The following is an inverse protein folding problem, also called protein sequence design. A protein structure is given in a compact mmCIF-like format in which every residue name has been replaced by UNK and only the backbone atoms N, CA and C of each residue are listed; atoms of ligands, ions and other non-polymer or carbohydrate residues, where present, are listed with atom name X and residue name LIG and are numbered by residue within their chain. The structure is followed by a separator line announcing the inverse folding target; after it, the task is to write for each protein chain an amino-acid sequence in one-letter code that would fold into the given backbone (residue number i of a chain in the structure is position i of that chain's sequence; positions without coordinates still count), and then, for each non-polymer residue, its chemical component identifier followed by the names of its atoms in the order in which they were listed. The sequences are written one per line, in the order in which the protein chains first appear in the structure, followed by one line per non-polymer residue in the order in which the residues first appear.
data_IF_717139221550
#
_entry.id   IF_717139221550
#
_cell.length_a   1.000
_cell.length_b   1.000
_cell.length_c   1.000
_cell.angle_alpha   90.00
_cell.angle_beta   90.00
_cell.angle_gamma   90.00
#
_symmetry.space_group_name_H-M   'P 1'
#
loop_
_entity.id
_entity.type
_entity.pdbx_description
1 polymer ?
#
# COMPACT_ATOMS: atom_id res chain seq x y z
N UNK A 1 26.39 18.04 -40.12
CA UNK A 1 25.10 19.04 -39.82
C UNK A 1 23.97 17.97 -39.27
N UNK A 2 23.61 17.29 -40.29
CA UNK A 2 22.17 16.57 -39.95
C UNK A 2 22.48 15.33 -38.34
N UNK A 3 23.57 15.01 -38.45
CA UNK A 3 24.08 14.23 -37.46
C UNK A 3 23.97 14.55 -35.58
N UNK A 4 24.33 15.75 -35.92
CA UNK A 4 24.28 16.68 -34.49
C UNK A 4 22.91 17.17 -33.64
N UNK A 5 22.02 17.43 -35.07
CA UNK A 5 20.64 17.39 -34.98
C UNK A 5 20.10 16.31 -34.24
N UNK A 6 19.94 14.85 -34.42
CA UNK A 6 19.45 13.78 -33.93
C UNK A 6 19.81 13.61 -32.63
N UNK A 7 21.60 13.73 -32.22
CA UNK A 7 21.77 13.61 -31.03
C UNK A 7 20.95 14.26 -30.15
N UNK A 8 20.83 15.92 -29.98
CA UNK A 8 20.13 16.95 -29.36
C UNK A 8 18.63 16.47 -29.19
N UNK A 9 17.79 15.87 -29.70
CA UNK A 9 16.52 15.34 -29.74
C UNK A 9 16.32 14.65 -29.09
N UNK A 10 17.31 13.19 -28.84
CA UNK A 10 17.40 12.21 -27.95
C UNK A 10 17.48 12.67 -26.52
N UNK A 11 18.47 13.64 -26.40
CA UNK A 11 18.73 13.78 -24.87
C UNK A 11 17.86 14.75 -24.67
N UNK A 12 17.47 15.71 -25.41
CA UNK A 12 15.67 16.33 -24.67
C UNK A 12 14.57 15.57 -24.36
N UNK A 13 14.27 14.31 -25.06
CA UNK A 13 13.37 13.48 -24.42
C UNK A 13 13.85 12.80 -23.41
N UNK A 14 15.35 12.41 -22.87
CA UNK A 14 15.15 12.04 -21.32
C UNK A 14 15.08 12.48 -20.37
N UNK A 15 15.27 13.57 -20.85
CA UNK A 15 15.16 14.90 -19.48
C UNK A 15 13.46 14.87 -18.82
N UNK A 16 12.97 15.09 -20.16
CA UNK A 16 11.05 15.38 -19.96
C UNK A 16 11.03 13.55 -19.26
N UNK A 17 11.54 12.85 -19.47
CA UNK A 17 10.39 11.58 -19.09
C UNK A 17 11.12 11.22 -17.47
N UNK A 18 12.36 11.63 -17.31
CA UNK A 18 12.70 11.95 -15.77
C UNK A 18 12.08 12.68 -14.77
N UNK A 19 11.53 13.76 -15.24
CA UNK A 19 10.71 14.68 -14.66
C UNK A 19 9.33 14.36 -14.33
N UNK A 20 8.59 13.66 -15.10
CA UNK A 20 7.46 13.05 -14.97
C UNK A 20 7.45 12.00 -13.66
N UNK A 21 8.27 11.33 -14.22
CA UNK A 21 8.08 9.88 -13.55
C UNK A 21 8.40 10.33 -11.81
N UNK A 22 9.86 11.51 -11.01
CA UNK A 22 9.73 12.22 -10.65
C UNK A 22 8.70 12.90 -9.48
N UNK A 23 7.49 13.78 -10.41
CA UNK A 23 6.69 14.38 -10.21
C UNK A 23 5.48 13.09 -9.58
N UNK A 24 5.10 11.71 -10.45
CA UNK A 24 4.18 10.81 -10.34
C UNK A 24 4.83 10.59 -8.80
N UNK A 25 6.00 10.11 -8.14
CA UNK A 25 6.07 9.66 -7.00
C UNK A 25 6.57 10.74 -5.93
N UNK A 26 6.70 12.16 -6.05
CA UNK A 26 6.33 12.94 -5.13
C UNK A 26 4.58 13.15 -4.94
N UNK A 27 4.01 13.13 -6.06
CA UNK A 27 2.64 13.28 -5.36
C UNK A 27 1.87 11.63 -4.81
N UNK A 28 2.74 10.41 -4.93
CA UNK A 28 1.80 9.60 -4.42
C UNK A 28 2.34 9.68 -3.09
N UNK A 29 3.73 10.19 -2.59
CA UNK A 29 4.25 10.32 -1.48
C UNK A 29 3.62 11.24 -0.74
N UNK A 30 3.24 12.62 -1.19
CA UNK A 30 2.36 13.12 -0.19
C UNK A 30 0.99 12.92 -0.04
N UNK A 31 0.56 11.97 -0.78
CA UNK A 31 -0.76 11.59 -0.24
C UNK A 31 -0.40 10.47 0.63
N UNK A 32 0.14 9.74 0.49
CA UNK A 32 0.43 8.37 1.87
C UNK A 32 0.96 9.47 2.93
N UNK A 33 1.43 10.67 3.02
CA UNK A 33 2.60 11.09 4.44
C UNK A 33 0.68 11.33 4.90
N UNK A 34 -0.57 12.49 4.19
CA UNK A 34 -1.76 12.85 4.37
C UNK A 34 -2.59 11.92 5.13
N UNK A 35 -2.50 10.63 4.38
CA UNK A 35 -3.28 9.39 4.62
C UNK A 35 -2.96 8.88 5.90
N UNK A 36 -1.80 8.85 6.40
CA UNK A 36 -0.89 8.54 7.54
C UNK A 36 -1.71 9.64 8.75
N UNK A 37 -1.60 10.73 8.52
CA UNK A 37 -1.93 11.36 9.30
C UNK A 37 -3.56 12.08 9.40
N UNK A 38 -4.19 11.22 8.67
CA UNK A 38 -6.01 11.38 8.69
C UNK A 38 -6.45 12.51 7.91
N UNK A 39 -5.65 12.72 7.04
CA UNK A 39 -5.96 14.02 6.50
C UNK A 39 -6.61 13.31 4.41
N UNK A 40 -7.41 12.81 4.85
CA UNK A 40 -8.30 11.85 3.40
C UNK A 40 -8.54 12.71 2.57
N UNK A 41 -9.00 13.72 2.78
CA UNK A 41 -9.31 14.82 1.69
C UNK A 41 -8.60 15.06 0.70
N UNK A 42 -7.00 16.01 0.94
CA UNK A 42 -5.42 15.77 0.49
C UNK A 42 -5.09 15.11 -0.12
N UNK A 43 -4.89 13.73 0.83
CA UNK A 43 -4.76 12.69 0.49
C UNK A 43 -5.44 12.32 -1.16
N UNK A 44 -6.82 12.06 -1.08
CA UNK A 44 -7.69 12.20 -2.85
C UNK A 44 -6.81 12.77 -3.63
N UNK A 45 -6.77 14.19 -3.16
CA UNK A 45 -5.90 15.23 -4.50
C UNK A 45 -5.16 14.89 -4.83
N UNK A 46 -4.46 14.52 -4.27
CA UNK A 46 -2.65 14.29 -3.99
C UNK A 46 -2.60 12.62 -4.88
N UNK A 47 -3.60 11.63 -4.77
CA UNK A 47 -3.42 10.26 -5.67
C UNK A 47 -4.19 10.19 -7.08
N UNK A 48 -5.54 11.47 -6.98
CA UNK A 48 -6.08 11.39 -8.21
C UNK A 48 -5.08 12.21 -8.63
N UNK A 49 -4.19 13.07 -8.87
CA UNK A 49 -2.72 14.06 -9.28
C UNK A 49 -2.08 13.09 -10.46
N UNK A 50 -1.58 11.71 -9.11
CA UNK A 50 -1.04 10.68 -9.40
C UNK A 50 -1.39 9.80 -10.45
N UNK A 51 -2.58 9.66 -10.61
CA UNK A 51 -3.85 8.70 -11.08
C UNK A 51 -3.77 9.38 -12.37
N UNK A 52 -3.97 10.70 -12.49
CA UNK A 52 -3.94 10.96 -13.76
C UNK A 52 -2.57 11.24 -14.82
N UNK A 53 -1.42 11.73 -14.06
CA UNK A 53 -0.72 11.20 -14.72
C UNK A 53 0.06 10.38 -15.00
N UNK A 54 -0.13 8.89 -13.97
CA UNK A 54 0.24 7.94 -14.29
C UNK A 54 -0.57 7.07 -13.94
N UNK A 55 -1.68 6.27 -14.34
CA UNK A 55 -2.53 5.15 -14.16
C UNK A 55 -2.16 3.87 -13.85
N UNK A 56 -0.58 3.34 -14.19
CA UNK A 56 -0.26 2.40 -13.83
C UNK A 56 1.02 2.39 -12.42
N UNK A 57 0.89 3.65 -12.14
CA UNK A 57 2.38 4.42 -11.20
C UNK A 57 2.39 2.61 -10.17
N UNK A 58 3.12 2.15 -9.98
CA UNK A 58 3.02 0.99 -8.72
C UNK A 58 4.51 1.61 -7.81
N UNK A 59 4.59 1.46 -6.60
CA UNK A 59 5.81 1.32 -5.81
C UNK A 59 6.26 0.10 -5.02
N UNK A 60 6.61 -0.85 -5.36
CA UNK A 60 7.00 -1.95 -4.74
C UNK A 60 7.60 -1.71 -3.20
N UNK A 61 7.17 -2.89 -2.42
CA UNK A 61 7.64 -2.77 -0.59
C UNK A 61 8.02 -4.21 -0.72
N UNK A 62 9.14 -4.37 -1.19
CA UNK A 62 10.04 -6.11 -0.69
C UNK A 62 9.07 -6.63 -2.05
N UNK A 63 8.46 -7.96 -1.17
CA UNK A 63 7.30 -8.36 -2.47
C UNK A 63 5.91 -7.90 -2.92
N UNK A 64 5.49 -7.07 -1.95
CA UNK A 64 4.10 -5.92 -2.25
C UNK A 64 4.49 -5.02 -2.97
N UNK A 65 3.24 -5.37 -3.94
CA UNK A 65 2.98 -4.02 -5.17
C UNK A 65 1.97 -3.10 -4.39
N UNK A 66 1.91 -1.66 -4.47
CA UNK A 66 0.95 -1.08 -3.99
C UNK A 66 0.56 -0.31 -5.24
N UNK A 67 -0.05 0.14 -5.48
CA UNK A 67 -1.16 0.92 -6.94
C UNK A 67 -1.59 2.02 -6.28
N UNK A 68 -0.92 3.17 -7.32
CA UNK A 68 -1.59 4.34 -7.07
C UNK A 68 -3.42 4.38 -6.65
N UNK A 69 -4.36 3.43 -7.88
CA UNK A 69 -5.22 3.05 -7.58
C UNK A 69 -6.09 2.43 -6.04
N UNK A 70 -5.00 1.89 -5.41
CA UNK A 70 -5.04 1.34 -4.01
C UNK A 70 -5.01 2.00 -3.03
N UNK A 71 -4.15 2.87 -3.33
CA UNK A 71 -3.91 4.25 -2.61
C UNK A 71 -5.28 5.16 -2.58
N UNK A 72 -5.77 5.44 -3.61
CA UNK A 72 -7.09 6.67 -3.83
C UNK A 72 -7.88 5.81 -3.17
N UNK A 73 -8.45 4.31 -3.67
CA UNK A 73 -9.69 3.56 -2.68
C UNK A 73 -9.46 3.74 -1.19
N UNK A 74 -8.51 3.73 -0.56
CA UNK A 74 -7.94 4.09 0.53
C UNK A 74 -8.04 5.22 0.90
N UNK A 75 -8.14 6.47 0.23
CA UNK A 75 -8.17 7.49 0.86
C UNK A 75 -9.88 8.33 0.64
N UNK A 76 -10.51 7.57 -0.24
CA UNK A 76 -11.70 7.61 -0.81
C UNK A 76 -12.56 6.79 0.58
N UNK A 77 -12.45 5.80 0.59
CA UNK A 77 -12.45 5.04 2.44
C UNK A 77 -12.11 5.71 3.44
N UNK A 78 -11.18 6.53 3.91
CA UNK A 78 -11.70 7.06 4.99
C UNK A 78 -11.79 8.65 4.67
N UNK A 79 -11.86 8.95 3.77
CA UNK A 79 -12.90 10.28 3.43
C UNK A 79 -14.48 9.96 3.33
N UNK A 80 -15.38 8.69 3.81
CA UNK A 80 -16.57 8.44 4.34
C UNK A 80 -16.88 8.25 2.87
N UNK A 81 -16.29 8.78 1.20
CA UNK A 81 -16.62 8.20 -0.32
C UNK A 81 -16.46 7.03 -0.28
N UNK A 82 -17.37 5.97 -0.27
CA UNK A 82 -17.78 5.01 -0.09
C UNK A 82 -17.86 4.16 -2.13
N UNK A 83 -18.80 5.18 -2.72
CA UNK A 83 -19.27 4.26 -4.26
C UNK A 83 -17.47 4.66 -4.92
N UNK A 84 -16.66 6.23 -4.78
CA UNK A 84 -15.54 6.35 -5.14
C UNK A 84 -14.78 5.59 -4.81
N UNK A 85 -14.37 4.98 -3.37
CA UNK A 85 -13.72 3.88 -3.11
C UNK A 85 -14.02 2.40 -3.95
N UNK A 86 -14.74 2.50 -3.68
CA UNK A 86 -15.32 0.64 -4.60
C UNK A 86 -14.97 1.01 -5.67
N UNK A 87 -14.70 1.91 -6.63
CA UNK A 87 -14.93 2.22 -8.32
C UNK A 87 -13.30 1.98 -8.16
N UNK A 88 -12.50 3.04 -7.59
CA UNK A 88 -10.96 2.53 -7.30
C UNK A 88 -10.47 1.94 -7.16
N UNK A 89 -10.50 0.91 -5.67
CA UNK A 89 -10.48 -0.75 -5.69
C UNK A 89 -10.53 -1.47 -6.10
N UNK A 90 -11.68 -1.77 -7.19
CA UNK A 90 -12.18 -2.34 -8.05
C UNK A 90 -11.08 -2.62 -9.46
N UNK A 91 -10.65 -0.96 -9.80
CA UNK A 91 -9.71 -0.96 -10.99
C UNK A 91 -8.23 -1.26 -10.48
N UNK A 92 -8.11 -1.26 -8.88
CA UNK A 92 -6.70 -1.70 -8.60
C UNK A 92 -6.92 -3.26 -8.74
N UNK A 93 -7.92 -3.88 -8.47
CA UNK A 93 -7.83 -5.74 -8.26
C UNK A 93 -7.97 -5.85 -9.76
N UNK A 94 -8.47 -5.57 -10.99
CA UNK A 94 -8.27 -5.21 -11.83
C UNK A 94 -7.09 -5.07 -12.83
N UNK A 95 -6.31 -4.64 -12.47
CA UNK A 95 -4.53 -4.35 -12.74
C UNK A 95 -3.71 -5.65 -12.02
N UNK A 96 -4.15 -6.40 -10.60
CA UNK A 96 -3.28 -6.98 -9.80
C UNK A 96 -4.53 -7.81 -8.79
N UNK A 97 -4.88 -9.42 -8.97
CA UNK A 97 -5.39 -9.69 -8.03
C UNK A 97 -4.91 -9.93 -7.33
N UNK A 98 -3.58 -9.80 -7.01
CA UNK A 98 -2.70 -9.97 -5.75
C UNK A 98 -2.51 -9.05 -5.04
N UNK A 99 -3.50 -7.58 -4.82
CA UNK A 99 -3.47 -6.17 -4.27
C UNK A 99 -4.01 -6.64 -2.91
N UNK A 100 -3.15 -7.20 -2.14
CA UNK A 100 -4.44 -7.62 -0.56
C UNK A 100 -4.56 -6.20 -0.32
N UNK A 101 -4.32 -5.16 -0.14
CA UNK A 101 -4.68 -4.19 0.40
C UNK A 101 -6.02 -3.38 -0.20
N UNK A 102 -6.12 -3.91 -1.93
CA UNK A 102 -7.33 -3.61 -2.43
C UNK A 102 -8.20 -4.34 -2.12
N UNK A 103 -8.14 -5.39 -1.97
CA UNK A 103 -9.09 -6.90 -1.39
C UNK A 103 -9.43 -6.42 0.35
N UNK A 104 -8.55 -5.58 0.56
CA UNK A 104 -9.10 -5.97 2.15
C UNK A 104 -10.42 -4.54 2.47
N UNK A 105 -9.68 -3.38 2.07
CA UNK A 105 -10.27 -2.56 1.63
C UNK A 105 -11.64 -2.26 0.57
N UNK A 106 -11.89 -2.94 -0.30
CA UNK A 106 -12.69 -3.54 -1.13
C UNK A 106 -13.99 -4.17 -0.26
N UNK A 107 -13.54 -5.04 0.33
CA UNK A 107 -14.08 -5.84 1.35
C UNK A 107 -14.59 -5.30 2.94
N UNK A 108 -13.51 -4.20 3.45
CA UNK A 108 -14.91 -2.86 4.26
C UNK A 108 -15.81 -2.10 3.58
N UNK A 109 -15.61 -1.77 2.69
CA UNK A 109 -16.65 -0.99 1.65
C UNK A 109 -17.80 -1.79 1.52
N UNK A 110 -17.76 -3.36 0.94
CA UNK A 110 -18.73 -4.27 0.55
C UNK A 110 -19.49 -4.61 2.22
N UNK A 111 -18.48 -4.64 2.93
CA UNK A 111 -19.37 -4.87 4.27
C UNK A 111 -20.38 -3.68 5.23
N UNK A 112 -19.91 -2.58 4.71
CA UNK A 112 -20.58 -1.45 4.87
C UNK A 112 -21.56 -0.90 4.54
N UNK A 113 -21.56 -1.40 2.85
CA UNK A 113 -22.90 -0.92 1.89
C UNK A 113 -23.97 -2.30 1.51
N UNK A 114 -23.96 -3.15 2.34
CA UNK A 114 -24.55 -4.26 2.69
C UNK A 114 -24.30 -5.57 1.97
N UNK A 115 -23.35 -5.47 0.94
CA UNK A 115 -22.87 -6.73 0.30
C UNK A 115 -21.79 -7.61 1.02
N UNK A 116 -21.90 -8.36 2.10
CA UNK A 116 -21.71 -9.04 3.18
C UNK A 116 -20.93 -10.26 2.27
N UNK A 117 -21.87 -10.72 1.73
CA UNK A 117 -21.24 -12.54 0.83
C UNK A 117 -19.99 -11.90 0.01
N UNK A 118 -19.97 -10.92 -0.61
CA UNK A 118 -18.54 -10.36 -1.40
C UNK A 118 -17.58 -10.23 -0.87
N UNK A 119 -18.29 -9.58 0.19
CA UNK A 119 -17.04 -8.69 1.42
C UNK A 119 -16.30 -9.76 2.30
N UNK A 120 -17.09 -10.47 2.73
CA UNK A 120 -16.04 -11.67 3.58
C UNK A 120 -14.92 -12.24 2.45
N UNK A 121 -15.51 -12.50 0.87
CA UNK A 121 -14.43 -13.07 0.61
C UNK A 121 -13.43 -12.38 -0.22
N UNK A 122 -13.61 -11.07 -0.56
CA UNK A 122 -12.33 -9.80 -0.27
C UNK A 122 -11.71 -9.28 1.08
N UNK A 123 -12.68 -9.64 2.18
CA UNK A 123 -11.68 -9.27 3.66
C UNK A 123 -10.60 -10.78 3.50
N UNK A 124 -11.15 -12.31 3.64
CA UNK A 124 -10.68 -13.24 3.79
C UNK A 124 -8.76 -12.89 2.89
N UNK A 125 -9.37 -12.64 1.18
CA UNK A 125 -8.35 -12.40 0.41
C UNK A 125 -7.20 -11.58 1.10
N UNK A 126 -7.56 -10.29 1.05
CA UNK A 126 -6.93 -8.96 2.06
C UNK A 126 -6.02 -9.44 2.91
N UNK A 127 -6.69 -10.40 4.13
CA UNK A 127 -6.34 -10.75 4.97
C UNK A 127 -5.45 -11.43 5.10
N UNK A 128 -5.66 -12.75 4.02
CA UNK A 128 -4.67 -13.66 4.16
C UNK A 128 -3.79 -13.30 3.51
N UNK A 129 -3.57 -12.80 2.54
CA UNK A 129 -2.37 -12.16 2.23
C UNK A 129 -1.59 -11.73 2.62
N UNK A 130 -2.26 -10.58 3.39
CA UNK A 130 -1.48 -9.99 4.08
C UNK A 130 -0.79 -10.81 5.59
N UNK A 131 -1.10 -11.61 6.00
CA UNK A 131 -0.58 -12.32 6.89
C UNK A 131 0.85 -13.22 6.40
N UNK A 132 0.40 -13.86 4.92
CA UNK A 132 1.37 -14.23 4.10
C UNK A 132 2.48 -13.56 3.32
N UNK A 133 2.14 -12.77 3.41
CA UNK A 133 3.19 -11.44 3.11
C UNK A 133 4.14 -11.01 4.36
N UNK A 134 3.69 -10.72 5.76
CA UNK A 134 4.20 -10.33 6.76
C UNK A 134 4.79 -11.87 7.13
N UNK A 135 4.33 -13.00 7.11
CA UNK A 135 4.88 -14.25 7.14
C UNK A 135 6.37 -14.77 6.82
N UNK A 136 6.00 -13.49 5.25
CA UNK A 136 7.24 -13.96 4.01
C UNK A 136 8.43 -13.14 4.41
N UNK A 137 8.00 -11.97 5.12
CA UNK A 137 9.11 -10.75 5.59
C UNK A 137 9.85 -10.92 6.59
N UNK A 138 8.98 -11.43 7.78
CA UNK A 138 9.50 -11.52 8.91
C UNK A 138 10.85 -12.99 8.87
N UNK A 139 10.59 -13.38 7.61
CA UNK A 139 11.53 -15.13 7.61
C UNK A 139 12.34 -14.66 6.46
N UNK A 140 11.93 -14.00 5.55
CA UNK A 140 13.29 -14.30 4.28
C UNK A 140 13.93 -12.69 4.23
N UNK A 141 12.87 -11.20 4.97
CA UNK A 141 13.99 -10.15 4.44
C UNK A 141 15.45 -10.35 5.63
N UNK A 142 16.22 -9.50 4.73
CA UNK A 142 17.66 -9.24 5.82
C UNK A 142 17.31 -8.51 6.66
N UNK A 143 16.39 -8.01 7.37
CA UNK A 143 15.90 -6.90 8.51
C UNK A 143 14.43 -7.45 8.79
N UNK A 144 14.12 -8.83 8.64
CA UNK A 144 12.96 -9.33 9.06
C UNK A 144 12.39 -9.29 10.24
N UNK A 145 13.27 -9.00 11.47
CA UNK A 145 12.77 -9.38 12.63
C UNK A 145 12.09 -7.07 13.34
N UNK A 146 12.71 -6.49 11.81
CA UNK A 146 11.28 -5.16 12.25
C UNK A 146 10.62 -5.20 11.82
N UNK A 147 10.24 -6.44 11.45
CA UNK A 147 8.09 -6.00 10.57
C UNK A 147 7.65 -6.97 11.32
N UNK A 148 6.74 -6.30 12.37
CA UNK A 148 5.85 -6.49 12.85
C UNK A 148 6.47 -7.40 13.92
N UNK A 149 7.53 -6.62 14.91
CA UNK A 149 8.47 -7.34 15.92
C UNK A 149 7.53 -8.13 17.29
N UNK A 150 6.18 -7.16 17.33
CA UNK A 150 5.55 -8.42 18.39
C UNK A 150 4.33 -9.00 17.93
N UNK A 151 4.59 -9.25 16.75
CA UNK A 151 3.08 -9.96 16.13
C UNK A 151 1.77 -9.84 16.32
N UNK A 152 1.50 -8.15 16.56
CA UNK A 152 0.45 -7.78 17.10
C UNK A 152 -0.36 -7.89 15.76
N UNK A 153 0.16 -7.25 14.41
CA UNK A 153 -0.46 -7.32 13.36
C UNK A 153 -1.01 -8.94 12.79
N UNK A 154 -0.16 -9.55 12.99
CA UNK A 154 -0.52 -11.14 12.39
C UNK A 154 -1.64 -11.64 13.18
N UNK A 155 -1.21 -11.09 14.80
CA UNK A 155 -2.17 -12.17 15.62
C UNK A 155 -3.66 -11.67 15.22
N UNK A 156 -4.05 -9.95 15.41
CA UNK A 156 -5.34 -9.37 14.97
C UNK A 156 -5.71 -9.89 13.49
N UNK A 157 -4.67 -10.72 12.59
CA UNK A 157 -5.30 -10.91 10.99
C UNK A 157 -5.75 -12.32 11.70
N UNK A 158 -5.28 -13.17 12.09
CA UNK A 158 -5.50 -14.71 12.50
C UNK A 158 -7.00 -14.27 13.35
N UNK A 159 -6.80 -13.15 14.16
CA UNK A 159 -8.45 -13.34 14.92
C UNK A 159 -9.40 -13.01 14.02
N UNK A 160 -9.35 -12.18 12.93
CA UNK A 160 -10.05 -12.10 12.17
C UNK A 160 -10.91 -13.13 10.79
N UNK A 161 -9.49 -13.84 10.25
CA UNK A 161 -9.75 -14.67 9.32
C UNK A 161 -10.53 -16.13 10.27
N UNK A 162 -10.21 -16.14 11.64
CA UNK A 162 -11.01 -17.13 12.49
C UNK A 162 -12.88 -16.38 12.63
N UNK A 163 -12.70 -15.09 13.27
CA UNK A 163 -14.11 -14.42 12.99
C UNK A 163 -15.43 -14.58 11.85
N UNK A 164 -14.04 -14.63 10.26
CA UNK A 164 -14.96 -14.61 9.21
C UNK A 164 -15.25 -16.36 9.04
N UNK A 165 -14.73 -17.20 9.32
CA UNK A 165 -14.54 -18.49 9.50
C UNK A 165 -16.05 -18.83 10.74
N UNK A 166 -16.06 -18.26 11.21
CA UNK A 166 -17.57 -18.67 12.35
C UNK A 166 -18.73 -18.64 11.62
N UNK A 167 -19.77 -19.19 12.46
CA UNK A 167 -21.30 -19.35 12.05
C UNK A 167 -21.70 -17.96 11.76
N UNK A 168 -21.44 -17.00 12.93
CA UNK A 168 -21.36 -15.60 13.21
C UNK A 168 -20.61 -14.73 13.04
N UNK A 169 -21.05 -13.85 11.90
CA UNK A 169 -19.78 -12.58 11.59
C UNK A 169 -20.12 -11.35 12.83
N UNK A 170 -19.31 -11.15 13.10
CA UNK A 170 -19.46 -9.97 14.51
C UNK A 170 -18.90 -8.61 13.34
N UNK A 171 -20.06 -7.88 12.49
CA UNK A 171 -19.64 -7.12 11.34
C UNK A 171 -19.16 -6.01 12.26
N UNK A 172 -19.77 -4.97 13.09
CA UNK A 172 -18.82 -4.22 13.10
C UNK A 172 -17.03 -4.42 14.43
N UNK A 173 -17.13 -5.48 14.91
CA UNK A 173 -16.04 -5.57 15.25
C UNK A 173 -14.99 -6.13 14.09
N UNK A 174 -15.46 -7.02 13.19
CA UNK A 174 -14.89 -7.16 12.25
C UNK A 174 -14.19 -6.06 11.11
N UNK A 175 -15.13 -5.10 11.06
CA UNK A 175 -14.96 -3.79 10.32
C UNK A 175 -13.68 -2.74 10.96
N UNK A 176 -14.05 -2.75 12.46
CA UNK A 176 -13.19 -1.99 13.15
C UNK A 176 -11.53 -2.46 12.98
N UNK A 177 -11.71 -4.22 12.99
CA UNK A 177 -10.31 -4.54 13.46
C UNK A 177 -9.82 -4.80 11.77
N UNK A 178 -10.67 -5.08 10.50
CA UNK A 178 -9.74 -4.53 9.33
C UNK A 178 -9.51 -3.63 9.10
N UNK A 179 -10.06 -2.25 9.39
CA UNK A 179 -9.33 -0.81 9.44
C UNK A 179 -7.95 -0.69 10.19
N UNK A 180 -8.36 -1.17 11.57
CA UNK A 180 -7.17 -0.88 12.33
C UNK A 180 -5.89 -1.88 11.49
N UNK A 181 -5.91 -3.29 11.15
CA UNK A 181 -5.08 -3.76 10.43
C UNK A 181 -4.37 -3.01 9.05
N UNK A 182 -5.19 -2.32 8.76
CA UNK A 182 -4.88 -1.61 7.10
C UNK A 182 -4.16 -0.50 7.63
N UNK A 183 -4.48 0.31 8.21
CA UNK A 183 -3.65 1.17 9.41
C UNK A 183 -2.33 1.03 9.64
N UNK A 184 -2.19 -0.05 10.48
CA UNK A 184 -0.88 -0.62 11.39
C UNK A 184 -0.40 -1.23 10.35
N UNK A 185 -0.53 -1.77 9.44
CA UNK A 185 0.49 -2.32 8.27
C UNK A 185 0.85 -1.08 7.55
N UNK A 186 0.34 0.01 7.38
CA UNK A 186 0.71 0.84 6.34
C UNK A 186 2.04 1.85 7.54
N UNK A 187 1.81 2.02 8.78
CA UNK A 187 2.77 2.30 9.55
C UNK A 187 3.59 2.05 10.16
N UNK A 188 3.87 0.37 9.56
CA UNK A 188 4.56 -0.51 10.08
C UNK A 188 5.64 -0.75 8.73
N UNK A 189 4.95 -0.51 7.64
CA UNK A 189 5.97 0.33 6.20
C UNK A 189 6.70 0.73 6.73
N UNK A 190 6.60 2.05 7.05
CA UNK A 190 7.32 3.43 7.23
C UNK A 190 8.48 3.39 8.48
N UNK A 191 7.99 2.06 9.94
CA UNK A 191 8.57 1.88 11.00
C UNK A 191 9.81 0.91 10.45
N UNK A 192 9.69 -0.50 9.80
CA UNK A 192 10.40 -0.98 9.20
C UNK A 192 11.38 -0.76 8.40
N UNK A 193 11.43 -0.21 7.29
CA UNK A 193 11.82 0.93 6.55
C UNK A 193 13.21 1.52 7.04
N UNK A 194 12.32 2.52 7.84
CA UNK A 194 13.68 3.35 8.58
C UNK A 194 14.20 2.36 9.60
N UNK A 195 14.11 1.79 10.06
CA UNK A 195 15.16 0.60 11.17
C UNK A 195 15.49 -0.25 10.30
N UNK A 196 15.24 -0.61 8.81
CA UNK A 196 16.11 -0.98 8.07
C UNK A 196 17.25 0.04 7.41
N UNK A 197 17.23 0.95 7.28
CA UNK A 197 18.15 1.71 6.92
C UNK A 197 19.09 2.27 7.91
N UNK A 198 18.85 2.64 9.18
CA UNK A 198 19.15 2.65 10.17
C UNK A 198 20.12 1.41 10.00
N UNK A 199 20.22 0.23 9.94
CA UNK A 199 20.84 -0.69 10.59
C UNK A 199 21.64 -0.97 9.06
N UNK A 200 21.61 -0.80 8.16
CA UNK A 200 22.20 -0.58 6.82
C UNK A 200 23.46 0.68 7.21
N UNK A 201 22.61 1.84 7.58
CA UNK A 201 23.95 2.94 7.42
C UNK A 201 24.96 2.71 8.87
N UNK A 202 24.78 2.41 10.03
CA UNK A 202 25.74 1.83 10.97
C UNK A 202 25.96 0.39 10.58
N UNK A 203 25.78 -0.26 10.28
CA UNK A 203 26.53 -1.38 9.17
C UNK A 203 28.05 -0.88 8.16
N UNK A 204 27.36 0.23 7.33
CA UNK A 204 28.40 0.30 6.45
C UNK A 204 29.64 1.53 7.14
N UNK A 205 28.98 2.11 8.03
CA UNK A 205 29.75 3.04 8.86
C UNK A 205 30.93 2.44 9.51
N UNK A 206 30.92 0.78 10.13
CA UNK A 206 31.62 0.52 10.59
C UNK A 206 32.73 -0.78 9.78
N UNK A 207 32.46 -0.68 8.76
CA UNK A 207 33.35 -0.90 7.69
C UNK A 207 34.43 0.20 7.37
N UNK A 208 34.19 1.00 6.73
CA UNK A 208 34.47 2.25 6.47
C UNK A 208 35.91 2.82 7.42
N UNK A 209 35.43 2.53 8.65
CA UNK A 209 35.98 2.92 10.21
C UNK A 209 36.83 1.68 10.34
N UNK A 210 37.03 1.27 9.99
CA UNK A 210 37.97 0.17 10.12
C UNK A 210 39.42 -0.08 8.78
N UNK A 211 39.62 1.18 8.26
CA UNK A 211 40.61 1.06 7.04
C UNK A 211 41.64 2.51 7.70
#
# INVERSE_FOLDING_TARGET
MKKLFCLGLLSATVILAGCSAYRVGSQFQAGRNDLLVGKSASAVAYFQEAANMDPNYEKSIGYMREGVWTYLGRAHYDAGKLPEARQALERALARNDHDYFASLYLGLVLAKTGNQEQGVRELKNGLGGLEEWFNHATRNALYGTFWDPLGKIRSEIGSDLAMISSSEINWPKLIASGEWVGKKTEEEIDLARRDERRQYDSGYGRRMGRR
#
